data_IF_221184650245
#
_entry.id   IF_221184650245
#
_cell.length_a   1.000
_cell.length_b   1.000
_cell.length_c   1.000
_cell.angle_alpha   90.00
_cell.angle_beta   90.00
_cell.angle_gamma   90.00
#
_symmetry.space_group_name_H-M   'P 1'
#
loop_
_entity.id
_entity.type
_entity.pdbx_description
1 polymer ?
#
# COMPACT_ATOMS: atom_id res chain seq x y z
N UNK A 1 1.47 17.24 -3.31
CA UNK A 1 1.57 18.18 -1.54
C UNK A 1 2.25 19.34 -1.83
N UNK A 2 2.38 20.27 -1.52
CA UNK A 2 2.67 21.67 -1.33
C UNK A 2 4.37 21.17 -1.27
N UNK A 3 5.02 22.29 -1.93
CA UNK A 3 6.65 22.38 -1.30
C UNK A 3 6.73 22.82 -0.26
N UNK A 4 7.73 22.47 0.50
CA UNK A 4 8.57 22.84 2.12
C UNK A 4 7.41 22.41 3.07
N UNK A 5 6.22 21.70 2.86
CA UNK A 5 5.54 20.89 3.86
C UNK A 5 6.00 19.95 4.97
N UNK A 6 5.58 19.41 5.70
CA UNK A 6 5.62 17.80 6.34
C UNK A 6 3.81 17.54 6.05
N UNK A 7 4.56 15.54 5.45
CA UNK A 7 3.12 14.80 5.42
C UNK A 7 2.15 15.27 6.62
N UNK A 8 1.01 15.42 6.02
CA UNK A 8 -0.54 15.39 6.99
C UNK A 8 -0.49 13.90 7.92
N UNK A 9 -0.78 13.62 8.63
CA UNK A 9 -1.19 12.52 9.20
C UNK A 9 -2.29 12.40 9.78
N UNK A 10 -3.04 10.98 9.24
CA UNK A 10 -4.42 10.99 9.74
C UNK A 10 -4.56 9.50 10.35
N UNK A 11 -5.51 9.48 11.58
CA UNK A 11 -5.52 8.41 12.68
C UNK A 11 -6.97 7.50 11.86
N UNK A 12 -6.39 6.21 11.86
CA UNK A 12 -7.13 5.31 11.39
C UNK A 12 -7.73 4.37 12.17
N UNK A 13 -9.07 3.74 11.91
CA UNK A 13 -9.46 2.89 13.26
C UNK A 13 -9.89 1.58 12.13
N UNK A 14 -8.77 0.23 12.31
CA UNK A 14 -9.36 -1.32 12.04
C UNK A 14 -10.16 -1.94 13.01
N UNK A 15 -10.88 -2.36 12.32
CA UNK A 15 -11.65 -3.91 13.22
C UNK A 15 -12.19 -5.46 12.38
N UNK A 16 -12.24 -6.28 13.65
CA UNK A 16 -12.22 -7.31 12.80
C UNK A 16 -11.32 -7.74 12.40
N UNK A 17 -11.68 -8.93 10.75
CA UNK A 17 -10.08 -9.03 10.16
C UNK A 17 -9.51 -8.27 9.43
N UNK A 18 -9.14 -7.31 9.51
CA UNK A 18 -8.51 -5.67 9.04
C UNK A 18 -7.72 -5.77 10.02
N UNK A 19 -8.07 -6.11 11.21
CA UNK A 19 -6.34 -5.68 12.40
C UNK A 19 -5.22 -6.76 11.91
N UNK A 20 -4.03 -6.02 12.06
CA UNK A 20 -3.05 -6.31 11.99
C UNK A 20 -2.69 -6.77 9.92
N UNK A 21 -3.99 -6.58 9.48
CA UNK A 21 -3.49 -6.57 7.76
C UNK A 21 -2.49 -5.86 7.21
N UNK A 22 -1.75 -4.35 7.99
CA UNK A 22 -1.08 -3.70 7.20
C UNK A 22 0.01 -3.51 8.23
N UNK A 23 1.39 -3.68 7.68
CA UNK A 23 2.80 -3.80 8.52
C UNK A 23 3.42 -1.83 8.30
N UNK A 24 4.19 -1.77 9.19
CA UNK A 24 4.68 -0.28 9.05
C UNK A 24 5.89 0.11 7.28
N UNK A 25 5.72 0.44 6.97
CA UNK A 25 6.16 1.19 5.98
C UNK A 25 5.33 0.67 4.32
N UNK A 26 4.14 -0.05 4.91
CA UNK A 26 3.33 -0.18 3.78
C UNK A 26 2.64 0.77 2.71
N UNK A 27 2.74 0.71 1.18
CA UNK A 27 1.82 1.65 0.78
C UNK A 27 0.92 1.04 0.77
N UNK A 28 -0.41 1.83 1.06
CA UNK A 28 -1.72 1.19 1.09
C UNK A 28 -2.48 2.31 0.25
N UNK A 29 -3.46 2.37 -0.38
CA UNK A 29 -4.86 3.25 -0.67
C UNK A 29 -5.78 2.03 0.44
N UNK A 30 -6.08 3.45 1.15
CA UNK A 30 -7.41 2.93 2.35
C UNK A 30 -8.71 3.54 1.89
N UNK A 31 -9.85 2.58 2.08
CA UNK A 31 -11.06 3.21 2.16
C UNK A 31 -11.57 2.45 3.10
N UNK A 32 -12.72 3.76 3.52
CA UNK A 32 -13.11 3.92 5.11
C UNK A 32 -14.35 5.20 4.71
N UNK A 33 -14.73 5.26 6.25
CA UNK A 33 -16.17 6.04 6.59
C UNK A 33 -15.67 7.00 7.33
N UNK A 34 -15.59 8.52 7.21
CA UNK A 34 -15.10 9.87 7.71
C UNK A 34 -16.14 9.77 8.99
N UNK A 35 -15.29 9.76 10.18
CA UNK A 35 -15.88 10.10 11.67
C UNK A 35 -15.58 11.00 12.13
N UNK A 36 -16.56 11.93 12.97
CA UNK A 36 -15.93 13.28 13.55
C UNK A 36 -16.47 12.87 14.53
N UNK A 37 -15.55 12.53 16.11
CA UNK A 37 -16.21 12.24 17.19
C UNK A 37 -15.88 13.25 18.36
N UNK A 38 -16.71 14.04 19.46
CA UNK A 38 -16.15 15.42 20.03
C UNK A 38 -15.40 14.56 21.25
N UNK A 39 -14.44 15.31 20.98
CA UNK A 39 -13.20 15.60 22.01
C UNK A 39 -13.74 16.33 23.47
N UNK A 40 -13.51 15.44 24.64
CA UNK A 40 -14.08 15.93 26.03
C UNK A 40 -12.47 16.92 26.41
N UNK A 41 -12.43 18.47 26.80
CA UNK A 41 -12.17 19.19 27.39
C UNK A 41 -11.41 18.55 28.66
N UNK A 42 -12.48 17.94 29.60
CA UNK A 42 -12.44 17.04 30.91
C UNK A 42 -12.68 16.01 30.72
N UNK A 43 -12.35 15.19 31.18
CA UNK A 43 -12.91 13.63 31.56
C UNK A 43 -14.21 13.52 32.60
N UNK A 44 -13.94 14.36 33.72
CA UNK A 44 -14.73 14.35 34.76
C UNK A 44 -16.03 15.63 34.77
N UNK A 45 -16.07 16.15 33.46
CA UNK A 45 -16.97 17.10 33.20
C UNK A 45 -17.88 16.71 32.00
N UNK A 46 -18.99 16.62 31.26
CA UNK A 46 -19.67 16.39 30.53
C UNK A 46 -19.92 17.43 29.08
N UNK A 47 -19.19 18.55 29.11
CA UNK A 47 -18.88 19.66 27.72
C UNK A 47 -17.85 18.89 27.48
N UNK A 48 -18.49 19.08 26.06
CA UNK A 48 -17.37 18.81 24.92
C UNK A 48 -16.61 20.16 24.13
N UNK A 49 -15.59 19.62 23.44
CA UNK A 49 -14.90 20.91 22.32
C UNK A 49 -16.00 21.02 21.22
N UNK A 50 -16.27 22.01 20.76
CA UNK A 50 -16.88 22.39 19.42
C UNK A 50 -16.42 21.95 18.37
N UNK A 51 -14.50 21.69 18.34
CA UNK A 51 -13.65 20.65 17.69
C UNK A 51 -13.73 19.35 17.34
N UNK A 52 -14.35 18.70 16.79
CA UNK A 52 -13.92 17.42 16.66
C UNK A 52 -12.86 16.78 16.19
N UNK A 53 -12.39 15.86 16.86
CA UNK A 53 -11.37 15.16 16.29
C UNK A 53 -12.01 13.88 14.92
N UNK A 54 -11.44 14.57 13.77
CA UNK A 54 -11.76 13.20 12.90
C UNK A 54 -11.18 12.16 12.66
N UNK A 55 -11.15 10.66 12.36
CA UNK A 55 -10.65 9.65 12.31
C UNK A 55 -11.46 8.73 10.86
N UNK A 56 -10.85 7.66 10.36
CA UNK A 56 -11.61 7.22 9.42
C UNK A 56 -11.80 5.73 10.11
N UNK A 57 -12.58 4.94 9.72
CA UNK A 57 -12.79 3.76 10.40
C UNK A 57 -12.28 2.70 8.91
N UNK A 58 -11.99 2.35 8.68
CA UNK A 58 -11.34 1.24 7.68
C UNK A 58 -12.18 0.21 7.30
N UNK A 59 -13.11 0.12 5.77
CA UNK A 59 -14.01 -0.69 5.16
C UNK A 59 -12.67 -1.68 4.31
N UNK A 60 -11.29 -1.15 3.94
CA UNK A 60 -10.78 -1.99 2.99
C UNK A 60 -9.47 -1.54 3.03
N UNK A 61 -8.90 -2.11 2.76
CA UNK A 61 -7.13 -1.79 2.67
C UNK A 61 -6.52 -2.56 1.28
N UNK A 62 -6.17 -1.84 0.18
CA UNK A 62 -5.31 -1.78 -0.59
C UNK A 62 -4.02 -1.75 -0.99
N UNK A 63 -3.09 -2.89 -0.66
CA UNK A 63 -1.77 -2.31 -0.71
C UNK A 63 -1.35 -2.38 -2.78
N UNK A 64 -0.78 -1.17 -2.57
CA UNK A 64 0.08 -0.62 -3.41
C UNK A 64 1.12 -0.81 -4.21
N UNK A 65 1.88 -1.57 -3.59
CA UNK A 65 2.96 -2.41 -3.85
C UNK A 65 3.38 -2.47 -4.72
N UNK A 66 3.23 -1.76 -5.96
CA UNK A 66 3.76 -2.21 -7.68
C UNK A 66 5.20 -2.78 -7.73
N UNK A 67 6.19 -1.71 -6.79
CA UNK A 67 7.22 -2.02 -7.08
C UNK A 67 8.09 -3.29 -5.96
N UNK A 68 7.27 -4.23 -5.69
CA UNK A 68 7.75 -5.60 -4.89
C UNK A 68 7.37 -6.47 -5.67
N UNK A 69 8.20 -7.45 -6.56
CA UNK A 69 8.46 -8.70 -7.61
C UNK A 69 7.17 -9.28 -7.00
N UNK A 70 6.73 -9.43 -6.26
CA UNK A 70 5.97 -10.65 -5.31
C UNK A 70 4.51 -9.71 -4.76
N UNK A 71 3.72 -9.52 -5.21
CA UNK A 71 2.73 -9.12 -3.96
C UNK A 71 1.72 -10.50 -4.10
N UNK A 72 1.66 -11.33 -3.37
CA UNK A 72 1.16 -12.20 -3.02
C UNK A 72 -0.24 -12.38 -3.41
N UNK A 73 -1.20 -11.37 -3.11
CA UNK A 73 -2.71 -10.97 -3.03
C UNK A 73 -2.71 -10.68 -4.52
N UNK A 74 -1.49 -10.59 -5.63
CA UNK A 74 -2.09 -9.41 -6.81
C UNK A 74 -2.89 -10.54 -7.78
N UNK A 75 -2.89 -11.71 -7.63
CA UNK A 75 -3.51 -12.92 -8.03
C UNK A 75 -2.45 -13.02 -9.59
N UNK A 76 -0.79 -13.16 -9.25
CA UNK A 76 -0.33 -14.05 -9.82
C UNK A 76 0.01 -15.22 -9.91
N UNK A 77 -1.22 -15.81 -9.94
CA UNK A 77 -1.62 -17.18 -10.09
C UNK A 77 -0.45 -17.69 -11.60
N UNK A 78 0.59 -18.75 -11.24
CA UNK A 78 1.50 -19.10 -11.99
C UNK A 78 0.10 -19.80 -13.10
N UNK A 79 -0.05 -19.05 -13.92
CA UNK A 79 -1.29 -19.81 -15.39
C UNK A 79 -0.29 -20.88 -15.86
N UNK A 80 -0.59 -22.58 -16.35
CA UNK A 80 -0.10 -22.89 -17.47
C UNK A 80 0.33 -22.18 -18.43
N UNK A 81 -0.18 -21.38 -19.09
CA UNK A 81 0.52 -20.46 -20.23
C UNK A 81 1.48 -19.45 -19.75
N UNK A 82 1.50 -18.92 -18.96
CA UNK A 82 2.90 -18.29 -17.79
C UNK A 82 3.81 -19.23 -17.70
N UNK A 83 3.90 -20.33 -17.17
CA UNK A 83 4.77 -21.41 -16.81
C UNK A 83 5.62 -21.30 -18.48
N UNK A 84 4.72 -21.65 -19.07
CA UNK A 84 5.37 -22.04 -20.48
C UNK A 84 5.84 -21.01 -20.93
N UNK A 85 5.67 -20.00 -20.86
CA UNK A 85 6.48 -18.99 -20.96
C UNK A 85 7.83 -19.08 -20.73
N UNK A 86 8.05 -18.80 -19.18
CA UNK A 86 9.18 -18.77 -18.26
C UNK A 86 10.05 -19.97 -18.85
N UNK A 87 9.24 -21.57 -18.84
CA UNK A 87 9.90 -22.47 -19.22
C UNK A 87 10.58 -22.50 -20.65
N UNK A 88 9.90 -21.90 -21.64
CA UNK A 88 10.88 -21.27 -22.84
C UNK A 88 11.37 -20.33 -23.09
N UNK A 89 11.78 -19.43 -22.15
CA UNK A 89 12.85 -18.14 -21.81
C UNK A 89 13.72 -18.59 -21.36
N UNK A 90 13.57 -19.43 -20.46
CA UNK A 90 14.74 -20.55 -19.99
C UNK A 90 15.91 -21.32 -21.03
N UNK A 91 14.86 -22.12 -21.63
CA UNK A 91 15.88 -22.58 -22.35
C UNK A 91 16.68 -21.94 -23.75
N UNK A 92 16.35 -20.59 -23.47
CA UNK A 92 17.83 -19.91 -24.59
C UNK A 92 19.03 -19.78 -23.68
N UNK A 93 19.73 -19.53 -24.46
CA UNK A 93 21.13 -19.74 -23.83
C UNK A 93 21.66 -18.43 -23.89
N UNK A 94 20.94 -17.37 -23.99
CA UNK A 94 21.54 -15.83 -23.67
C UNK A 94 20.56 -15.28 -22.42
N UNK A 95 20.02 -15.96 -21.91
CA UNK A 95 19.07 -15.39 -20.83
C UNK A 95 19.63 -15.20 -20.20
N UNK A 96 21.04 -15.01 -19.45
CA UNK A 96 21.33 -13.89 -18.43
C UNK A 96 21.69 -13.16 -19.07
N UNK A 97 22.37 -12.93 -19.71
CA UNK A 97 22.84 -11.07 -20.15
C UNK A 97 21.10 -10.60 -20.47
N UNK A 98 20.19 -11.27 -21.44
CA UNK A 98 18.85 -10.36 -21.32
C UNK A 98 18.11 -9.76 -20.31
N UNK A 99 18.45 -10.95 -19.20
CA UNK A 99 17.92 -10.95 -17.90
C UNK A 99 18.79 -9.48 -17.24
N UNK A 100 20.28 -9.65 -17.33
CA UNK A 100 21.24 -8.73 -17.20
C UNK A 100 20.59 -7.15 -17.70
N UNK A 101 20.38 -7.51 -18.35
CA UNK A 101 19.72 -5.89 -19.77
C UNK A 101 18.22 -4.88 -19.54
N UNK A 102 17.54 -6.10 -19.26
CA UNK A 102 16.63 -5.89 -18.51
C UNK A 102 16.24 -5.01 -17.39
N UNK A 103 17.16 -5.89 -16.32
CA UNK A 103 16.85 -4.67 -14.83
C UNK A 103 17.83 -3.24 -15.04
N UNK A 104 18.66 -3.49 -16.15
CA UNK A 104 19.41 -1.98 -16.49
C UNK A 104 18.46 -0.64 -16.71
N UNK A 105 17.47 -1.40 -17.37
CA UNK A 105 16.33 -0.10 -18.21
C UNK A 105 15.78 -0.03 -17.32
N UNK A 106 15.01 -0.49 -16.53
CA UNK A 106 14.16 -0.04 -15.55
C UNK A 106 14.58 1.02 -14.36
N UNK A 107 16.05 1.14 -14.00
CA UNK A 107 16.73 1.85 -13.31
C UNK A 107 16.91 3.22 -14.03
N UNK A 108 16.40 3.27 -15.31
CA UNK A 108 17.36 4.56 -15.99
C UNK A 108 15.78 5.09 -15.93
N UNK A 109 14.75 4.84 -15.91
CA UNK A 109 13.09 5.32 -16.14
C UNK A 109 12.48 6.18 -14.36
N UNK A 110 13.47 5.94 -13.64
CA UNK A 110 12.93 6.24 -12.31
C UNK A 110 14.21 7.85 -11.70
N UNK A 111 14.90 7.75 -12.91
CA UNK A 111 15.84 9.05 -12.28
C UNK A 111 15.64 10.30 -12.91
N UNK A 112 14.36 10.39 -13.44
CA UNK A 112 13.77 11.68 -14.22
C UNK A 112 12.20 11.81 -13.24
#
# INVERSE_FOLDING_TARGET
MPAGQTPYTVTLFAHGDLVERVQPGDRVSVTGIYRALPARINPRIRTVSSVYRASIDVLHFRKTDQSRLHQLDDGTYLTEERVSMIMNLAKRADIVDRLASAVGEKNLLLLF
#
